data_IF_666747249979
#
_entry.id   IF_666747249979
#
_cell.length_a   1.000
_cell.length_b   1.000
_cell.length_c   1.000
_cell.angle_alpha   90.00
_cell.angle_beta   90.00
_cell.angle_gamma   90.00
#
_symmetry.space_group_name_H-M   'P 1'
#
loop_
_entity.id
_entity.type
_entity.pdbx_description
1 polymer ?
#
# COMPACT_ATOMS: atom_id res chain seq x y z
N UNK A 1 15.73 26.39 5.39
CA UNK A 1 16.36 25.25 4.51
C UNK A 1 16.27 25.57 2.80
N UNK A 2 17.32 25.23 2.16
CA UNK A 2 16.57 25.77 0.82
C UNK A 2 16.12 24.47 0.09
N UNK A 3 15.36 24.48 -1.09
CA UNK A 3 14.11 23.80 -1.11
C UNK A 3 14.69 22.23 -1.90
N UNK A 4 16.32 22.35 -2.58
CA UNK A 4 16.52 20.86 -3.19
C UNK A 4 17.16 19.98 -2.22
N UNK A 5 16.95 20.37 -0.97
CA UNK A 5 17.43 19.70 0.62
C UNK A 5 15.88 19.25 0.46
N UNK A 6 14.99 19.99 0.56
CA UNK A 6 13.15 19.64 1.18
C UNK A 6 13.11 18.39 0.17
N UNK A 7 13.33 18.83 -0.84
CA UNK A 7 12.73 17.83 -1.77
C UNK A 7 13.53 16.49 -1.91
N UNK A 8 15.11 16.26 -1.40
CA UNK A 8 15.74 14.89 -1.51
C UNK A 8 15.20 14.35 -0.23
N UNK A 9 14.82 15.32 0.80
CA UNK A 9 13.88 14.78 2.24
C UNK A 9 12.73 13.83 1.72
N UNK A 10 11.74 14.49 0.82
CA UNK A 10 10.54 14.24 0.53
C UNK A 10 10.98 13.07 -0.32
N UNK A 11 11.68 12.20 -1.62
CA UNK A 11 12.30 11.86 -2.56
C UNK A 11 11.89 10.39 -1.25
N UNK A 12 12.90 10.48 0.06
CA UNK A 12 13.62 9.64 0.76
C UNK A 12 12.48 8.84 1.58
N UNK A 13 11.46 9.63 2.14
CA UNK A 13 10.51 9.32 2.34
C UNK A 13 9.28 8.52 1.68
N UNK A 14 9.51 9.38 0.04
CA UNK A 14 8.43 8.60 -0.84
C UNK A 14 8.91 7.43 -0.72
N UNK A 15 9.85 6.88 -1.68
CA UNK A 15 10.96 6.17 -1.52
C UNK A 15 10.57 4.83 -0.81
N UNK A 16 10.74 4.89 0.78
CA UNK A 16 9.92 4.70 2.07
C UNK A 16 8.59 4.17 2.07
N UNK A 17 7.55 4.90 1.60
CA UNK A 17 6.29 4.66 1.80
C UNK A 17 6.14 4.11 0.58
N UNK A 18 6.90 4.09 -0.80
CA UNK A 18 6.31 3.22 -1.70
C UNK A 18 6.90 1.74 -1.61
N UNK A 19 7.75 1.33 -1.13
CA UNK A 19 8.21 0.10 -0.54
C UNK A 19 7.53 -0.42 -0.02
N UNK A 20 6.85 0.03 1.38
CA UNK A 20 5.77 -0.24 2.12
C UNK A 20 4.47 -0.58 1.35
N UNK A 21 4.33 0.12 0.52
CA UNK A 21 2.76 0.08 -0.47
C UNK A 21 3.15 -1.63 -1.30
N UNK A 22 4.72 -1.64 -1.49
CA UNK A 22 4.46 -2.81 -2.66
C UNK A 22 4.69 -3.97 -1.75
N UNK A 23 5.16 -3.82 -0.79
CA UNK A 23 5.08 -4.89 0.32
C UNK A 23 3.70 -5.33 1.05
N UNK A 24 2.99 -4.33 1.15
CA UNK A 24 1.82 -4.54 1.52
C UNK A 24 0.64 -5.26 0.45
N UNK A 25 1.08 -4.46 -0.75
CA UNK A 25 0.33 -4.85 -1.90
C UNK A 25 0.09 -6.86 -2.21
N UNK A 26 1.66 -7.35 -2.18
CA UNK A 26 1.93 -8.42 -2.20
C UNK A 26 1.52 -9.27 -0.95
N UNK A 27 1.45 -9.02 0.01
CA UNK A 27 1.00 -9.32 1.36
C UNK A 27 -0.91 -9.80 0.96
N UNK A 28 -1.51 -8.57 0.74
CA UNK A 28 -2.74 -8.78 -0.04
C UNK A 28 -3.13 -9.81 -0.81
N UNK A 29 -2.12 -9.88 -1.43
CA UNK A 29 -2.07 -11.26 -3.17
C UNK A 29 -1.92 -12.19 -2.22
N UNK A 30 -1.02 -12.63 -1.81
CA UNK A 30 -0.98 -13.63 -1.02
C UNK A 30 -2.00 -14.54 0.09
N UNK A 31 -2.79 -13.60 0.67
CA UNK A 31 -4.70 -13.54 0.97
C UNK A 31 -5.18 -14.63 -0.50
N UNK A 32 -5.36 -13.60 -1.18
CA UNK A 32 -5.74 -14.18 -2.79
C UNK A 32 -5.96 -15.25 -3.12
N UNK A 33 -4.14 -15.40 -3.42
CA UNK A 33 -4.08 -16.88 -4.28
C UNK A 33 -3.61 -17.85 -2.87
N UNK A 34 -3.55 -17.58 -1.64
CA UNK A 34 -3.81 -18.95 -0.84
C UNK A 34 -5.02 -19.68 -0.98
N UNK A 35 -6.20 -18.76 -1.11
CA UNK A 35 -7.23 -19.38 -1.73
C UNK A 35 -7.90 -19.72 -3.10
N UNK A 36 -7.08 -19.23 -4.21
CA UNK A 36 -7.66 -19.47 -5.39
C UNK A 36 -6.24 -20.27 -5.98
N UNK A 37 -5.48 -20.17 -5.09
CA UNK A 37 -3.96 -21.04 -6.32
C UNK A 37 -2.92 -21.74 -4.94
N UNK A 38 -4.10 -22.31 -4.09
CA UNK A 38 -3.34 -23.46 -3.04
C UNK A 38 -2.52 -24.21 -3.38
N UNK A 39 -2.97 -25.23 -4.48
CA UNK A 39 -1.72 -26.20 -4.94
C UNK A 39 -0.59 -25.63 -5.77
N UNK A 40 -0.81 -24.75 -6.18
CA UNK A 40 0.15 -24.17 -7.33
C UNK A 40 1.54 -23.80 -6.37
N UNK A 41 1.11 -22.77 -4.91
CA UNK A 41 1.73 -22.40 -3.62
C UNK A 41 2.48 -23.79 -3.00
N UNK A 42 1.87 -24.55 -3.16
CA UNK A 42 2.60 -26.43 -2.48
C UNK A 42 3.48 -26.49 -2.83
N UNK A 43 3.65 -26.11 -4.58
CA UNK A 43 5.42 -26.87 -4.95
C UNK A 43 5.94 -25.80 -4.74
N UNK A 44 6.54 -25.08 -3.72
CA UNK A 44 7.24 -24.23 -3.03
C UNK A 44 7.14 -23.74 -1.80
N UNK A 45 6.59 -24.66 -0.62
CA UNK A 45 6.36 -23.83 0.54
C UNK A 45 7.47 -23.65 1.51
N UNK A 46 8.34 -24.13 1.14
CA UNK A 46 9.25 -23.09 1.98
C UNK A 46 9.70 -21.54 1.49
N UNK A 47 10.02 -21.20 0.47
CA UNK A 47 10.20 -20.32 -0.36
C UNK A 47 8.60 -19.07 0.42
N UNK A 48 7.54 -19.54 -0.56
CA UNK A 48 6.26 -19.02 0.19
C UNK A 48 6.11 -18.24 1.29
N UNK A 49 6.47 -19.12 2.39
CA UNK A 49 6.15 -19.03 3.49
C UNK A 49 7.61 -18.03 4.02
N UNK A 50 8.92 -18.53 3.72
CA UNK A 50 10.15 -17.31 3.79
C UNK A 50 9.44 -15.81 3.32
N UNK A 51 9.13 -15.80 2.29
CA UNK A 51 8.77 -14.02 1.33
C UNK A 51 7.83 -13.91 2.04
N UNK A 52 6.82 -14.53 2.65
CA UNK A 52 5.74 -14.22 3.53
C UNK A 52 5.78 -12.99 4.72
N UNK A 53 6.91 -14.33 5.49
CA UNK A 53 7.27 -13.97 6.48
C UNK A 53 8.27 -12.46 6.15
N UNK A 54 9.61 -12.60 5.62
CA UNK A 54 10.24 -11.03 5.20
C UNK A 54 9.77 -10.23 4.66
N UNK A 55 8.69 -10.04 3.68
CA UNK A 55 7.59 -9.07 3.45
C UNK A 55 6.83 -8.53 4.25
N UNK A 56 6.36 -9.16 5.39
CA UNK A 56 5.55 -9.33 6.57
C UNK A 56 6.55 -8.02 7.56
N UNK A 57 8.21 -8.15 7.41
CA UNK A 57 8.95 -7.67 8.45
C UNK A 57 9.23 -5.99 8.22
N UNK A 58 9.45 -6.52 6.53
CA UNK A 58 9.71 -5.41 5.48
C UNK A 58 8.97 -4.34 5.49
N UNK A 59 7.86 -4.48 5.64
CA UNK A 59 6.50 -3.71 5.42
C UNK A 59 6.11 -2.66 7.08
N UNK A 60 6.60 -3.41 8.01
CA UNK A 60 6.37 -3.27 9.58
C UNK A 60 7.30 -1.81 9.38
N UNK A 61 8.79 -2.52 9.14
CA UNK A 61 9.64 -1.53 9.44
C UNK A 61 10.46 -0.78 8.47
N UNK A 62 9.59 -0.84 7.30
CA UNK A 62 9.22 1.19 6.50
C UNK A 62 8.08 2.15 7.11
N UNK A 63 7.12 1.43 7.43
CA UNK A 63 5.96 2.27 8.14
C UNK A 63 6.33 3.01 9.77
N UNK A 64 7.33 2.00 10.10
CA UNK A 64 7.82 2.24 11.36
C UNK A 64 8.77 3.35 11.46
N UNK A 65 9.93 3.48 10.38
CA UNK A 65 11.07 4.46 9.70
C UNK A 65 10.16 5.78 9.35
N UNK A 66 8.72 5.76 8.69
CA UNK A 66 8.16 6.53 8.15
C UNK A 66 7.48 7.62 9.44
N UNK A 67 6.89 7.11 10.47
CA UNK A 67 6.73 7.39 11.65
C UNK A 67 7.46 7.50 13.13
N UNK A 68 8.83 7.53 12.75
CA UNK A 68 9.83 7.56 13.75
C UNK A 68 9.35 8.90 14.07
N UNK A 69 9.44 8.96 15.86
CA UNK A 69 9.90 10.24 16.37
C UNK A 69 10.89 10.24 16.97
N UNK A 70 12.17 9.50 16.70
CA UNK A 70 13.42 9.55 17.49
C UNK A 70 13.96 10.73 17.00
N UNK A 71 14.73 11.49 17.93
CA UNK A 71 15.86 12.42 17.76
C UNK A 71 16.75 12.49 16.42
N UNK A 72 16.75 13.44 15.67
CA UNK A 72 17.88 13.49 14.33
C UNK A 72 16.95 12.16 12.98
N UNK A 73 15.56 11.45 13.65
CA UNK A 73 15.58 10.86 12.03
C UNK A 73 14.41 11.84 11.50
N UNK A 74 14.48 11.67 10.31
CA UNK A 74 13.88 12.01 9.21
C UNK A 74 12.59 11.04 9.29
N UNK A 75 11.21 11.82 9.27
CA UNK A 75 9.33 10.72 8.91
C UNK A 75 8.46 11.67 8.96
N UNK A 76 7.79 11.45 8.38
CA UNK A 76 6.53 12.34 7.86
C UNK A 76 6.17 13.34 8.39
N UNK A 77 6.29 13.50 9.94
CA UNK A 77 5.78 14.60 11.07
C UNK A 77 6.95 15.65 10.41
N UNK A 78 8.72 14.99 10.55
CA UNK A 78 9.45 15.83 10.29
C UNK A 78 9.33 16.87 8.59
N UNK A 79 9.12 15.86 8.36
CA UNK A 79 9.09 16.49 6.75
C UNK A 79 7.74 17.82 6.91
N UNK A 80 6.50 17.62 7.55
CA UNK A 80 5.35 18.45 7.70
C UNK A 80 5.98 19.65 8.63
N UNK A 81 6.57 19.58 9.42
CA UNK A 81 7.02 20.54 10.68
C UNK A 81 8.28 21.55 9.37
N UNK A 82 8.95 21.18 8.41
CA UNK A 82 10.16 21.55 7.70
C UNK A 82 9.32 22.01 6.62
N UNK A 83 7.82 22.07 5.89
CA UNK A 83 7.12 22.62 5.26
C UNK A 83 6.79 23.88 6.10
N UNK A 84 6.29 23.60 6.68
CA UNK A 84 5.55 24.70 7.89
C UNK A 84 6.67 25.90 8.44
N UNK A 85 7.50 25.40 8.26
CA UNK A 85 8.95 26.25 8.45
C UNK A 85 9.14 27.05 7.58
N UNK A 86 9.22 26.34 6.49
CA UNK A 86 9.57 26.95 5.08
C UNK A 86 8.53 27.24 4.08
N UNK A 87 7.50 27.64 4.84
CA UNK A 87 6.48 27.99 3.74
C UNK A 87 6.20 28.76 2.39
N UNK A 88 7.32 29.49 1.91
CA UNK A 88 8.04 30.71 1.37
C UNK A 88 8.39 30.08 -0.09
N UNK A 89 8.78 28.30 0.45
CA UNK A 89 9.05 27.50 -0.69
C UNK A 89 7.94 26.94 -1.67
N UNK A 90 6.67 27.29 -0.89
CA UNK A 90 5.53 26.95 -1.69
C UNK A 90 4.79 27.75 -2.12
N UNK A 91 4.15 27.66 -3.47
CA UNK A 91 3.06 28.36 -4.17
C UNK A 91 1.70 28.63 -2.97
N UNK A 92 1.04 29.61 -2.69
CA UNK A 92 0.07 29.79 -2.17
C UNK A 92 -1.15 28.82 -2.78
N UNK A 93 -0.84 29.71 -3.79
CA UNK A 93 -2.24 28.70 -5.49
C UNK A 93 -1.21 27.60 -5.72
N UNK A 94 -2.34 27.27 -6.60
CA UNK A 94 -1.74 26.02 -7.36
C UNK A 94 -1.27 26.65 -8.96
N UNK A 95 -2.38 27.62 -9.24
CA UNK A 95 -1.81 28.41 -10.68
C UNK A 95 -2.38 29.88 -10.54
N UNK A 96 -1.49 30.69 -10.92
CA UNK A 96 -2.43 31.96 -11.37
C UNK A 96 -2.90 31.82 -13.20
N UNK A 97 -4.44 32.00 -13.37
CA UNK A 97 -4.97 32.27 -14.45
C UNK A 97 -5.07 33.38 -15.13
N UNK A 98 -4.93 34.06 -16.12
CA UNK A 98 -5.03 35.40 -16.49
C UNK A 98 -5.68 35.39 -17.66
N UNK A 99 -7.13 35.80 -17.78
CA UNK A 99 -8.24 35.73 -19.07
C UNK A 99 -8.24 36.87 -19.66
N UNK A 100 -8.07 37.56 -20.97
CA UNK A 100 -8.49 38.57 -21.27
C UNK A 100 -9.92 38.46 -21.85
N UNK A 101 -10.21 39.71 -21.30
CA UNK A 101 -12.25 39.83 -21.97
C UNK A 101 -12.15 41.31 -22.19
N UNK A 102 -12.16 41.73 -23.46
CA UNK A 102 -12.65 42.85 -23.56
C UNK A 102 -11.48 43.87 -23.99
N UNK A 103 -10.35 43.71 -23.83
CA UNK A 103 -9.18 44.33 -24.03
C UNK A 103 -8.72 44.51 -22.16
N UNK A 104 -9.82 43.85 -21.31
CA UNK A 104 -9.41 43.84 -19.79
C UNK A 104 -8.94 42.61 -19.67
N UNK A 105 -7.50 42.56 -18.73
CA UNK A 105 -6.86 41.83 -18.09
C UNK A 105 -7.74 41.17 -16.81
N UNK A 106 -8.20 39.64 -16.45
CA UNK A 106 -8.74 39.23 -14.92
C UNK A 106 -7.46 38.51 -14.77
N UNK A 107 -7.67 38.64 -13.34
CA UNK A 107 -6.31 37.86 -13.02
C UNK A 107 -7.29 36.85 -11.68
N UNK A 108 -6.86 35.08 -12.26
CA UNK A 108 -7.36 34.60 -11.08
C UNK A 108 -6.60 33.57 -10.63
N UNK A 109 -6.67 33.00 -9.39
CA UNK A 109 -5.75 32.67 -8.06
C UNK A 109 -6.88 31.01 -8.16
N UNK A 110 -6.30 30.05 -9.24
CA UNK A 110 -6.32 28.61 -9.12
C UNK A 110 -6.36 27.84 -7.57
N UNK A 111 -6.50 27.26 -6.43
CA UNK A 111 -6.39 26.80 -5.59
C UNK A 111 -6.21 25.06 -5.90
N UNK A 112 -5.59 24.68 -4.47
CA UNK A 112 -5.60 23.13 -4.65
C UNK A 112 -6.74 22.54 -4.80
N UNK A 113 -7.68 21.30 -5.12
CA UNK A 113 -8.54 21.16 -5.26
C UNK A 113 -7.96 19.54 -4.85
N UNK A 114 -9.29 19.34 -3.61
CA UNK A 114 -8.47 18.14 -3.04
C UNK A 114 -9.91 17.16 -2.98
N UNK A 115 -9.98 15.90 -3.22
CA UNK A 115 -11.02 14.92 -2.80
C UNK A 115 -11.05 14.38 -1.03
N UNK A 116 -11.94 15.19 -0.49
CA UNK A 116 -12.23 14.45 0.91
C UNK A 116 -12.09 13.07 1.06
N UNK A 117 -10.98 12.27 1.69
CA UNK A 117 -10.83 10.97 2.33
C UNK A 117 -12.25 10.91 3.60
N UNK A 118 -12.58 9.68 3.87
CA UNK A 118 -13.82 9.85 4.88
C UNK A 118 -13.07 10.23 6.30
N UNK A 119 -12.07 9.51 6.53
CA UNK A 119 -11.45 10.44 7.66
C UNK A 119 -11.10 11.70 7.91
N UNK A 120 -11.42 12.20 7.37
CA UNK A 120 -10.95 13.99 6.84
C UNK A 120 -12.11 14.99 7.13
N UNK A 121 -13.48 14.48 6.08
CA UNK A 121 -14.85 15.20 6.47
C UNK A 121 -14.73 15.12 7.56
N UNK A 122 -14.20 15.05 8.59
CA UNK A 122 -14.67 15.63 10.24
C UNK A 122 -14.19 16.81 10.26
N UNK A 123 -12.94 17.12 9.40
CA UNK A 123 -12.62 18.30 9.05
C UNK A 123 -13.09 19.38 9.25
N UNK A 124 -14.36 19.31 7.82
CA UNK A 124 -15.16 20.27 6.44
C UNK A 124 -16.58 19.82 7.07
N UNK A 125 -17.31 19.40 8.40
CA UNK A 125 -18.42 19.40 8.55
C UNK A 125 -19.32 20.21 7.22
N UNK A 126 -19.46 21.65 7.91
CA UNK A 126 -20.44 21.92 7.17
C UNK A 126 -20.24 22.48 6.00
N UNK A 127 -18.77 22.30 4.97
CA UNK A 127 -18.92 21.89 3.58
C UNK A 127 -19.24 20.50 2.74
N UNK A 128 -19.09 19.72 4.13
CA UNK A 128 -19.63 18.15 3.62
C UNK A 128 -21.46 17.77 3.87
N UNK A 129 -21.54 18.99 4.59
CA UNK A 129 -23.20 19.07 4.67
C UNK A 129 -24.02 19.50 3.87
N UNK A 130 -23.15 20.89 3.38
CA UNK A 130 -23.76 21.55 2.37
C UNK A 130 -23.52 20.76 1.08
N UNK A 131 -22.83 20.42 0.43
CA UNK A 131 -22.67 19.52 -0.32
C UNK A 131 -23.53 18.22 -1.16
N UNK A 132 -23.33 17.27 0.12
CA UNK A 132 -23.97 16.17 0.45
C UNK A 132 -25.78 17.01 0.21
N UNK A 133 -26.02 17.71 0.61
CA UNK A 133 -27.86 18.36 0.63
C UNK A 133 -27.92 18.73 -1.31
N UNK A 134 -26.70 18.89 -1.32
CA UNK A 134 -26.95 20.03 -3.39
C UNK A 134 -26.62 18.40 -3.92
N UNK A 135 -25.89 17.12 -3.39
CA UNK A 135 -25.90 15.82 -4.57
C UNK A 135 -27.62 15.16 -4.05
N UNK A 136 -27.70 15.65 -2.99
CA UNK A 136 -29.47 14.83 -2.80
C UNK A 136 -30.36 15.80 -3.67
N UNK A 137 -30.49 16.92 -3.97
CA UNK A 137 -31.08 17.62 -4.89
C UNK A 137 -30.86 17.47 -5.92
N UNK A 138 -29.45 17.28 -6.71
CA UNK A 138 -29.23 17.17 -8.18
C UNK A 138 -29.18 15.26 -8.08
N UNK A 139 -30.28 14.69 -7.54
CA UNK A 139 -30.10 12.89 -7.42
C UNK A 139 -29.04 12.38 -7.99
N UNK A 140 -27.92 13.12 -7.33
CA UNK A 140 -26.42 12.29 -7.64
C UNK A 140 -26.50 10.62 -7.04
N UNK A 141 -26.24 9.70 -7.47
CA UNK A 141 -26.31 8.48 -6.90
C UNK A 141 -24.91 8.33 -6.24
N UNK A 142 -25.84 7.23 -4.75
CA UNK A 142 -25.06 7.59 -3.48
C UNK A 142 -24.58 8.48 -2.91
N UNK A 143 -25.45 10.11 -3.27
CA UNK A 143 -25.28 10.99 -2.55
C UNK A 143 -24.70 11.15 -0.98
N UNK A 144 -25.12 9.64 -0.10
CA UNK A 144 -24.16 10.32 1.31
C UNK A 144 -23.07 9.64 1.01
N UNK A 145 -22.57 9.06 0.01
CA UNK A 145 -21.10 8.84 0.03
C UNK A 145 -20.09 9.20 -1.29
N UNK A 146 -20.90 9.91 -1.87
CA UNK A 146 -20.48 10.56 -3.28
C UNK A 146 -18.95 11.53 -3.17
N UNK A 147 -18.05 11.69 -3.55
CA UNK A 147 -16.87 12.56 -3.58
C UNK A 147 -16.72 13.65 -2.87
N UNK A 148 -16.75 14.08 -1.84
CA UNK A 148 -16.78 15.76 -1.22
C UNK A 148 -15.44 16.63 -1.82
N UNK A 149 -15.02 17.57 -2.27
CA UNK A 149 -13.93 18.45 -2.91
C UNK A 149 -14.02 19.59 -2.37
N UNK A 150 -13.00 20.28 -1.75
CA UNK A 150 -12.37 21.57 -0.91
C UNK A 150 -11.66 22.16 -1.68
N UNK A 151 -11.87 23.54 -1.85
CA UNK A 151 -10.90 24.12 -2.75
C UNK A 151 -9.87 24.33 -1.14
N UNK A 152 -8.31 24.52 -1.54
CA UNK A 152 -7.34 24.52 -0.62
C UNK A 152 -6.53 25.66 -0.78
N UNK A 153 -5.59 26.56 -0.04
CA UNK A 153 -4.59 27.25 -0.22
C UNK A 153 -3.31 26.05 0.08
N UNK A 154 -1.97 26.12 -0.33
CA UNK A 154 -1.50 25.47 0.20
C UNK A 154 -1.40 25.71 1.90
N UNK A 155 -1.14 26.43 2.43
CA UNK A 155 -1.06 26.58 3.87
C UNK A 155 -2.36 25.50 4.32
N UNK A 156 -3.78 26.37 4.32
CA UNK A 156 -4.63 25.36 4.71
C UNK A 156 -4.44 23.51 3.93
N UNK A 157 -3.68 23.42 2.80
CA UNK A 157 -3.59 22.10 2.79
C UNK A 157 -2.76 21.25 3.46
N UNK A 158 -1.44 21.88 4.08
CA UNK A 158 -0.67 21.56 4.71
C UNK A 158 -1.17 21.65 6.20
N UNK A 159 -2.25 22.07 6.90
CA UNK A 159 -2.57 22.38 8.09
C UNK A 159 -3.84 21.01 8.08
N UNK A 160 -4.34 20.31 6.72
CA UNK A 160 -5.00 19.22 6.92
C UNK A 160 -4.35 18.43 7.08
N UNK A 161 -3.47 18.24 6.51
CA UNK A 161 -2.20 17.26 7.05
C UNK A 161 -1.60 17.13 8.04
N UNK A 162 -1.14 18.13 8.84
CA UNK A 162 -1.11 18.26 10.21
C UNK A 162 -2.00 17.67 10.86
N UNK A 163 -3.22 18.19 10.73
CA UNK A 163 -4.20 17.16 11.43
C UNK A 163 -4.14 15.63 11.54
N UNK A 164 -4.10 15.68 10.30
CA UNK A 164 -4.27 14.29 9.99
C UNK A 164 -3.13 13.34 10.47
N UNK A 165 -2.01 13.63 10.88
CA UNK A 165 -0.52 13.06 11.66
C UNK A 165 -1.14 12.97 12.76
N UNK A 166 -1.37 14.22 13.35
CA UNK A 166 -2.05 13.97 14.74
C UNK A 166 -3.22 13.08 15.39
N UNK A 167 -4.17 12.79 14.38
CA UNK A 167 -5.10 11.86 14.01
C UNK A 167 -4.66 10.66 14.55
N UNK A 168 -3.55 10.06 13.73
CA UNK A 168 -2.65 9.18 13.24
C UNK A 168 -1.88 8.53 14.81
N UNK A 169 -2.22 9.57 15.95
CA UNK A 169 -1.24 9.43 17.41
C UNK A 169 -0.89 8.14 17.48
N UNK A 170 -2.10 7.26 18.23
CA UNK A 170 -2.05 6.23 18.99
C UNK A 170 -1.67 5.10 17.57
N UNK A 171 -1.82 4.91 16.22
CA UNK A 171 -1.91 3.81 15.13
C UNK A 171 0.07 3.85 15.60
N UNK A 172 0.54 5.17 15.54
CA UNK A 172 1.89 5.84 15.36
C UNK A 172 2.41 5.05 16.86
N UNK A 173 1.93 5.46 18.23
CA UNK A 173 2.31 4.86 19.43
C UNK A 173 2.31 2.87 19.03
N UNK A 174 1.49 2.52 18.89
CA UNK A 174 1.26 1.41 19.08
C UNK A 174 2.21 -0.02 17.92
N UNK A 175 2.71 1.08 16.56
CA UNK A 175 3.56 0.50 15.75
C UNK A 175 5.42 0.99 16.67
N UNK A 176 5.47 1.96 16.94
CA UNK A 176 6.66 2.48 17.86
C UNK A 176 6.94 0.85 19.00
N UNK A 177 5.55 0.96 19.74
CA UNK A 177 5.72 0.09 20.65
C UNK A 177 6.02 -1.56 19.96
N UNK A 178 5.03 -1.59 18.97
CA UNK A 178 5.53 -3.37 18.25
C UNK A 178 7.05 -2.97 17.57
N UNK A 179 7.47 -2.26 17.20
CA UNK A 179 8.49 -2.65 16.80
C UNK A 179 9.37 -2.83 17.76
N UNK A 180 9.59 -1.80 18.64
CA UNK A 180 10.95 -1.94 19.71
C UNK A 180 10.99 -3.34 20.12
N UNK A 181 9.48 -3.92 20.51
CA UNK A 181 9.28 -5.30 21.30
C UNK A 181 9.32 -6.36 20.57
N UNK A 182 8.72 -6.56 19.29
CA UNK A 182 8.59 -7.53 18.11
C UNK A 182 9.60 -7.68 17.13
N UNK A 183 9.92 -6.45 16.12
CA UNK A 183 10.82 -6.41 15.29
C UNK A 183 12.26 -6.18 15.40
N UNK A 184 12.54 -5.24 16.11
CA UNK A 184 13.89 -4.47 16.06
C UNK A 184 14.61 -4.91 17.14
N UNK A 185 14.59 -5.78 18.64
CA UNK A 185 15.24 -6.07 19.67
C UNK A 185 14.95 -7.55 20.06
N UNK A 186 15.38 -8.39 20.44
CA UNK A 186 15.15 -9.78 20.95
C UNK A 186 14.76 -9.71 22.73
N UNK A 187 13.68 -8.59 22.51
CA UNK A 187 13.51 -8.09 23.86
C UNK A 187 13.58 -9.46 24.80
N UNK A 188 14.28 -9.64 25.79
CA UNK A 188 14.46 -10.97 26.80
C UNK A 188 12.70 -10.92 27.16
N UNK A 189 12.46 -9.53 28.16
CA UNK A 189 10.97 -10.21 28.65
C UNK A 189 9.68 -10.54 28.10
N UNK A 190 9.93 -9.63 26.76
CA UNK A 190 8.88 -10.49 25.69
C UNK A 190 9.13 -12.17 25.40
N UNK A 191 10.10 -12.29 25.32
CA UNK A 191 10.59 -14.32 25.36
C UNK A 191 10.08 -14.61 26.34
N UNK A 192 10.36 -14.31 27.24
CA UNK A 192 10.47 -15.14 29.06
C UNK A 192 8.97 -14.69 28.87
N UNK A 193 7.63 -14.10 28.22
CA UNK A 193 6.49 -13.68 29.05
C UNK A 193 5.19 -14.28 27.98
N UNK A 194 4.27 -14.88 28.64
CA UNK A 194 3.02 -15.20 27.71
C UNK A 194 2.50 -14.03 27.39
N UNK A 195 3.03 -12.78 27.33
CA UNK A 195 1.85 -11.35 27.00
C UNK A 195 2.32 -11.44 25.64
N UNK A 196 0.83 -11.18 25.09
CA UNK A 196 0.68 -11.10 24.28
C UNK A 196 0.50 -9.92 23.25
N UNK A 197 1.69 -9.37 23.51
CA UNK A 197 1.97 -7.26 22.58
C UNK A 197 1.02 -7.41 21.92
N UNK A 198 0.38 -7.79 21.12
CA UNK A 198 -0.25 -7.53 19.69
C UNK A 198 -1.96 -7.47 20.25
N UNK A 199 -2.59 -7.42 21.10
CA UNK A 199 -3.69 -7.53 22.35
C UNK A 199 -3.58 -6.79 22.33
N UNK A 200 -2.42 -5.57 23.15
CA UNK A 200 -2.39 -4.82 24.37
C UNK A 200 -2.27 -3.40 22.84
N UNK A 201 -1.29 -3.50 22.06
CA UNK A 201 -1.03 -2.67 20.81
C UNK A 201 -1.70 -2.99 19.51
N UNK A 202 -2.96 -3.26 19.20
CA UNK A 202 -3.15 -3.85 17.92
C UNK A 202 -2.48 -3.02 16.86
N UNK A 203 -2.36 -3.67 15.51
CA UNK A 203 -2.20 -2.59 14.45
C UNK A 203 -2.63 -3.62 13.46
N UNK A 204 -3.71 -3.50 12.60
CA UNK A 204 -4.26 -3.89 11.74
C UNK A 204 -4.26 -3.43 10.46
N UNK A 205 -4.37 -4.41 9.56
CA UNK A 205 -3.95 -4.54 8.16
C UNK A 205 -5.05 -2.82 7.27
N UNK A 206 -5.78 -2.68 7.94
CA UNK A 206 -6.42 -1.29 7.36
C UNK A 206 -5.77 0.08 8.31
N UNK A 207 -4.86 -0.21 9.62
CA UNK A 207 -4.13 1.04 9.77
C UNK A 207 -2.80 1.28 9.10
N UNK A 208 -2.29 -0.20 8.89
CA UNK A 208 -0.96 -0.45 7.81
C UNK A 208 -1.40 0.12 6.88
N UNK A 209 -2.42 0.22 6.51
CA UNK A 209 -2.49 0.68 4.86
C UNK A 209 -2.80 2.46 4.87
N UNK A 210 -3.92 2.61 5.71
CA UNK A 210 -4.19 4.40 6.32
C UNK A 210 -2.70 4.58 6.11
N UNK A 211 -1.95 4.54 6.90
CA UNK A 211 -0.75 5.08 7.53
C UNK A 211 0.17 4.79 6.10
N UNK A 212 0.34 3.64 5.07
CA UNK A 212 1.33 4.21 3.70
C UNK A 212 0.27 5.00 2.91
N UNK A 213 -0.96 5.31 2.85
CA UNK A 213 -1.78 6.05 2.19
C UNK A 213 -1.50 7.56 2.41
N UNK A 214 -1.47 7.93 3.44
CA UNK A 214 -1.43 9.14 4.46
C UNK A 214 0.08 9.45 3.65
N UNK A 215 1.10 8.83 3.87
CA UNK A 215 2.72 8.97 3.68
C UNK A 215 2.48 9.18 2.39
N UNK A 216 2.20 8.35 1.65
CA UNK A 216 2.13 8.38 -0.16
C UNK A 216 1.58 9.85 -0.40
N UNK A 217 0.00 10.67 0.40
CA UNK A 217 -0.68 11.30 0.05
C UNK A 217 0.32 12.82 0.59
N UNK A 218 1.50 12.74 1.24
CA UNK A 218 2.07 13.79 1.98
C UNK A 218 3.16 13.74 1.19
N UNK A 219 4.25 12.95 1.28
CA UNK A 219 5.29 12.90 0.53
C UNK A 219 4.29 12.84 -1.30
N UNK A 220 3.97 13.06 -2.33
CA UNK A 220 3.81 13.06 -3.47
C UNK A 220 3.00 14.50 -3.51
N UNK A 221 2.42 15.30 -2.41
CA UNK A 221 1.68 16.68 -2.59
C UNK A 221 3.06 17.79 -2.53
N UNK A 222 3.77 17.14 -1.96
CA UNK A 222 4.85 18.03 -1.47
C UNK A 222 6.18 17.80 -2.57
N UNK A 223 6.35 16.81 -3.31
CA UNK A 223 7.04 16.65 -4.43
C UNK A 223 6.37 17.05 -5.58
N UNK A 224 4.81 17.34 -5.95
CA UNK A 224 3.84 17.67 -7.00
C UNK A 224 3.93 18.92 -6.83
N UNK A 225 4.52 19.50 -5.93
CA UNK A 225 4.53 21.37 -5.93
C UNK A 225 5.56 22.10 -5.46
N UNK A 226 6.65 21.33 -5.25
CA UNK A 226 8.28 21.46 -5.44
C UNK A 226 8.67 21.26 -6.77
N UNK A 227 7.98 20.38 -7.90
CA UNK A 227 8.96 19.74 -9.00
C UNK A 227 8.13 19.83 -9.82
N UNK A 228 6.68 19.89 -9.85
CA UNK A 228 5.86 19.76 -10.77
C UNK A 228 5.51 17.90 -11.65
N UNK A 229 6.22 17.53 -10.54
CA UNK A 229 6.45 16.20 -11.53
C UNK A 229 5.21 14.70 -10.57
N UNK A 230 4.52 14.77 -10.79
CA UNK A 230 3.29 13.38 -9.86
C UNK A 230 4.51 12.00 -10.19
N UNK A 231 4.64 11.95 -8.52
CA UNK A 231 5.40 10.19 -8.85
C UNK A 231 4.43 9.32 -8.54
N UNK A 232 4.97 7.68 -8.59
CA UNK A 232 4.01 6.57 -8.56
C UNK A 232 4.02 6.33 -7.24
N UNK A 233 2.33 5.89 -6.80
CA UNK A 233 2.53 5.48 -5.48
C UNK A 233 2.68 3.83 -5.57
N UNK A 234 2.95 3.01 -6.42
CA UNK A 234 2.76 1.73 -6.95
C UNK A 234 3.54 1.67 -8.11
N UNK A 235 4.11 0.26 -8.40
CA UNK A 235 4.55 -0.73 -9.59
C UNK A 235 3.09 -0.85 -10.60
N UNK A 236 3.35 -0.79 -11.19
CA UNK A 236 2.19 -0.72 -12.56
C UNK A 236 1.31 -2.41 -12.86
N UNK A 237 3.21 -3.36 -12.80
CA UNK A 237 2.61 -4.68 -12.78
C UNK A 237 2.55 -5.56 -10.97
N UNK A 238 2.13 -4.73 -10.06
CA UNK A 238 2.23 -5.18 -9.00
C UNK A 238 1.35 -6.48 -8.61
N UNK A 239 0.66 -6.52 -9.53
CA UNK A 239 -0.40 -7.76 -9.40
C UNK A 239 -0.33 -8.78 -10.23
N UNK A 240 1.43 -9.04 -11.10
CA UNK A 240 1.96 -9.75 -12.05
C UNK A 240 1.97 -11.60 -11.74
N UNK A 241 2.04 -11.52 -10.05
CA UNK A 241 1.97 -12.65 -9.45
C UNK A 241 1.09 -14.24 -9.95
N UNK A 242 -0.74 -13.46 -10.01
CA UNK A 242 -1.27 -14.21 -10.02
C UNK A 242 -0.89 -14.88 -12.00
N UNK A 243 -0.24 -14.36 -13.10
CA UNK A 243 0.12 -14.76 -14.15
C UNK A 243 0.78 -16.21 -13.74
N UNK A 244 1.79 -15.73 -12.87
CA UNK A 244 2.83 -17.01 -12.72
C UNK A 244 2.20 -18.67 -11.81
N UNK A 245 1.27 -18.13 -11.39
CA UNK A 245 0.49 -19.19 -10.63
C UNK A 245 -0.48 -20.14 -11.63
N UNK A 246 -0.80 -19.14 -12.32
CA UNK A 246 -1.79 -19.10 -13.72
C UNK A 246 -1.07 -20.65 -14.65
N UNK A 247 -0.09 -20.34 -15.02
CA UNK A 247 1.02 -21.42 -15.46
C UNK A 247 1.27 -22.25 -14.69
N UNK A 248 1.57 -22.39 -13.61
CA UNK A 248 1.87 -23.39 -12.51
C UNK A 248 0.91 -24.53 -12.91
N UNK A 249 -0.75 -24.06 -12.42
CA UNK A 249 -1.36 -25.03 -12.19
C UNK A 249 -1.47 -25.66 -13.95
N UNK A 250 -0.99 -24.79 -14.75
CA UNK A 250 -1.12 -25.59 -16.37
C UNK A 250 -0.03 -26.57 -16.02
N UNK A 251 1.11 -26.55 -15.57
CA UNK A 251 2.12 -27.00 -15.31
C UNK A 251 1.76 -28.05 -14.65
N UNK A 252 0.89 -28.24 -13.57
CA UNK A 252 0.65 -29.62 -12.90
C UNK A 252 -0.23 -30.16 -13.55
N UNK A 253 -0.88 -29.90 -14.33
CA UNK A 253 -1.99 -30.97 -15.19
C UNK A 253 -1.51 -31.29 -16.08
N UNK A 254 -0.28 -30.82 -16.80
CA UNK A 254 0.35 -31.53 -18.24
C UNK A 254 1.29 -32.68 -17.00
N UNK A 255 1.66 -32.44 -16.06
CA UNK A 255 2.72 -33.60 -14.94
C UNK A 255 1.47 -34.66 -14.86
N UNK A 256 -0.02 -34.28 -14.01
CA UNK A 256 -1.04 -35.51 -13.81
C UNK A 256 -0.74 -36.31 -15.59
N UNK A 257 -1.57 -35.31 -16.60
CA UNK A 257 -1.36 -36.37 -17.65
C UNK A 257 -0.19 -37.22 -18.11
N UNK A 258 0.98 -36.65 -18.00
CA UNK A 258 2.22 -37.63 -18.10
C UNK A 258 2.28 -38.74 -17.59
N UNK A 259 1.89 -38.55 -16.30
CA UNK A 259 1.98 -40.04 -15.27
C UNK A 259 1.28 -40.71 -15.59
N UNK A 260 -0.40 -40.13 -15.83
CA UNK A 260 -1.62 -41.68 -16.50
C UNK A 260 -1.19 -42.17 -17.45
N UNK A 261 -0.52 -41.40 -18.65
CA UNK A 261 0.34 -42.05 -19.53
C UNK A 261 1.03 -42.92 -19.62
N UNK A 262 2.17 -42.61 -18.88
CA UNK A 262 3.21 -43.15 -17.90
C UNK A 262 2.27 -44.91 -17.38
N UNK A 263 1.76 -44.24 -16.43
CA UNK A 263 0.75 -45.71 -15.83
C UNK A 263 0.42 -46.65 -17.09
N UNK A 264 -0.39 -45.83 -18.02
CA UNK A 264 -1.17 -46.93 -19.03
C UNK A 264 0.05 -47.54 -20.00
N UNK A 265 1.00 -47.12 -20.18
CA UNK A 265 2.51 -47.29 -20.86
C UNK A 265 2.68 -48.96 -20.03
N UNK A 266 2.92 -48.70 -18.92
CA UNK A 266 3.62 -49.76 -18.10
C UNK A 266 2.56 -51.36 -17.95
N UNK A 267 0.87 -50.66 -17.69
CA UNK A 267 0.21 -51.71 -17.54
C UNK A 267 0.29 -52.42 -19.26
N UNK A 268 -0.13 -51.62 -20.18
CA UNK A 268 0.18 -51.98 -21.60
C UNK A 268 1.13 -53.40 -21.82
N UNK A 269 2.09 -53.13 -20.95
CA UNK A 269 3.81 -53.73 -21.20
C UNK A 269 3.75 -55.02 -20.19
N UNK A 270 3.19 -54.45 -18.97
CA UNK A 270 2.73 -56.15 -18.14
C UNK A 270 1.80 -56.84 -19.08
N UNK A 271 0.76 -56.66 -19.33
CA UNK A 271 0.20 -57.37 -20.31
C UNK A 271 0.33 -58.35 -20.96
N UNK A 272 0.97 -57.91 -21.94
CA UNK A 272 2.08 -58.74 -22.76
C UNK A 272 2.99 -59.28 -22.44
N UNK A 273 3.71 -59.23 -21.42
CA UNK A 273 4.52 -60.16 -20.50
C UNK A 273 3.68 -61.54 -19.64
N UNK A 274 2.75 -60.73 -19.67
CA UNK A 274 1.89 -62.18 -18.61
C UNK A 274 1.75 -62.96 -19.46
N UNK A 275 0.76 -62.49 -20.81
CA UNK A 275 -0.30 -62.88 -21.84
C UNK A 275 1.13 -63.76 -22.57
N UNK A 276 1.99 -63.51 -23.11
CA UNK A 276 2.79 -64.30 -23.29
C UNK A 276 3.23 -65.46 -23.17
N UNK A 277 3.25 -66.07 -21.70
CA UNK A 277 3.53 -67.48 -21.39
C UNK A 277 2.50 -68.31 -21.00
N UNK A 278 1.43 -68.85 -21.99
CA UNK A 278 0.09 -69.41 -22.83
C UNK A 278 0.68 -70.16 -23.57
N UNK A 279 1.56 -70.14 -24.18
CA UNK A 279 1.70 -70.36 -25.67
C UNK A 279 3.30 -71.29 -25.71
N UNK A 280 3.14 -72.43 -23.97
CA UNK A 280 4.35 -72.84 -24.16
C UNK A 280 4.06 -74.20 -24.36
N UNK A 281 3.94 -74.84 -25.32
CA UNK A 281 3.67 -76.39 -26.16
C UNK A 281 4.13 -77.54 -25.06
N UNK A 282 3.21 -78.28 -24.33
CA UNK A 282 3.08 -79.97 -24.09
C UNK A 282 3.45 -80.57 -25.57
N UNK A 283 4.62 -80.57 -24.88
CA UNK A 283 5.24 -81.48 -26.18
C UNK A 283 5.55 -83.36 -25.07
#
# INVERSE_FOLDING_TARGET
MDKETLIKIAEELHHGAFDANAYYLILQQYRKNQREYAEEMKMSPAFYQTIHGALMKACFMEIAKLYDSSNGVVSIGTLLAKCAENQDLFPEYRETMTVEHDGTAFSYQIPYQHQLKPQEERFFKAQVESDRTLFAIFNIPDAENAPVRVDLTFPEFLALYQKRFCALSKKREDIRMQRNKLYAHNDKQRILSNENLTDRHPVLYPDIQEMIDFALDCTGLILGVLTDVNRATQYSNIDDWEGTLMLARLGLKYQEYDFQQSEKAFEAEMQRQLGGNDNGELQ
#
